data_IF_484720913817
#
_entry.id   IF_484720913817
#
_cell.length_a   1.000
_cell.length_b   1.000
_cell.length_c   1.000
_cell.angle_alpha   90.00
_cell.angle_beta   90.00
_cell.angle_gamma   90.00
#
_symmetry.space_group_name_H-M   'P 1'
#
loop_
_entity.id
_entity.type
_entity.pdbx_description
1 polymer ?
#
# COMPACT_ATOMS: atom_id res chain seq x y z
N UNK A 1 -1.06 15.74 7.96
CA UNK A 1 -1.93 14.78 7.93
C UNK A 1 -1.40 13.59 8.73
N UNK A 2 -2.50 13.32 9.23
CA UNK A 2 -1.86 11.51 9.58
C UNK A 2 -2.04 10.60 9.28
N UNK A 3 -0.71 9.81 9.36
CA UNK A 3 -0.65 8.53 8.49
C UNK A 3 -0.56 7.16 9.85
N UNK A 4 -2.20 6.51 9.87
CA UNK A 4 -2.27 5.71 10.36
C UNK A 4 -2.34 4.47 9.78
N UNK A 5 -1.74 3.58 10.83
CA UNK A 5 -1.92 2.20 10.14
C UNK A 5 -2.78 1.78 9.94
N UNK A 6 -2.88 0.38 8.90
CA UNK A 6 -4.22 0.12 8.30
C UNK A 6 -4.36 -1.17 8.99
N UNK A 7 -5.88 -1.59 9.56
CA UNK A 7 -6.20 -2.50 10.33
C UNK A 7 -6.29 -3.96 9.22
N UNK A 8 -5.98 -4.92 9.23
CA UNK A 8 -6.17 -5.83 8.28
C UNK A 8 -7.39 -6.98 8.76
N UNK A 9 -8.48 -7.25 7.94
CA UNK A 9 -9.01 -7.70 7.99
C UNK A 9 -8.78 -9.16 8.41
N UNK A 10 -7.71 -9.94 7.71
CA UNK A 10 -7.35 -10.66 7.70
C UNK A 10 -5.80 -10.90 7.80
N UNK A 11 -5.30 -11.17 9.34
CA UNK A 11 -3.95 -11.14 9.48
C UNK A 11 -3.02 -11.90 8.64
N UNK A 12 -1.72 -11.69 8.43
CA UNK A 12 -0.76 -12.08 7.89
C UNK A 12 -0.04 -13.15 9.10
N UNK A 13 0.14 -14.08 8.95
CA UNK A 13 0.72 -15.19 9.69
C UNK A 13 2.12 -14.96 9.21
N UNK A 14 3.26 -14.98 9.84
CA UNK A 14 4.25 -15.04 9.87
C UNK A 14 5.56 -15.97 10.32
N UNK A 15 5.12 -17.24 10.22
CA UNK A 15 5.93 -17.98 11.22
C UNK A 15 5.45 -18.24 12.76
N UNK A 16 5.97 -17.24 13.62
CA UNK A 16 5.42 -17.39 15.06
C UNK A 16 4.76 -15.84 15.32
N UNK A 17 5.08 -14.97 14.02
CA UNK A 17 4.44 -13.62 13.92
C UNK A 17 2.99 -13.79 13.50
N UNK A 18 2.09 -12.70 14.30
CA UNK A 18 0.67 -12.60 13.59
C UNK A 18 0.44 -11.25 13.24
N UNK A 19 0.63 -10.06 11.48
CA UNK A 19 0.81 -9.06 11.99
C UNK A 19 -0.59 -8.77 11.58
N UNK A 20 -1.13 -7.65 12.11
CA UNK A 20 -2.62 -7.50 12.75
C UNK A 20 -2.58 -5.99 11.83
N UNK A 21 -1.68 -5.27 11.91
CA UNK A 21 -1.79 -3.62 11.23
C UNK A 21 -0.41 -3.59 11.03
N UNK A 22 -0.20 -2.77 9.56
CA UNK A 22 0.38 -2.16 8.26
C UNK A 22 0.27 -1.06 8.66
N UNK A 23 2.18 -0.36 8.75
CA UNK A 23 1.97 1.73 8.96
C UNK A 23 2.46 1.45 7.35
N UNK A 24 2.04 2.81 6.37
CA UNK A 24 2.30 2.53 5.12
C UNK A 24 3.13 4.59 5.68
N UNK A 25 4.29 4.43 4.52
CA UNK A 25 4.62 5.78 4.35
C UNK A 25 4.64 6.20 2.95
N UNK A 26 4.41 7.58 2.66
CA UNK A 26 4.24 7.90 1.95
C UNK A 26 5.63 7.94 0.65
N UNK A 27 5.99 6.97 -0.68
CA UNK A 27 6.64 6.86 -1.31
C UNK A 27 7.53 8.41 -1.63
N UNK A 28 8.81 8.01 -2.18
CA UNK A 28 9.43 9.15 -2.78
C UNK A 28 9.72 8.37 -4.37
N UNK A 29 9.65 9.30 -5.35
CA UNK A 29 9.64 9.49 -6.22
C UNK A 29 10.24 8.23 -7.13
N UNK A 30 11.81 8.20 -6.13
CA UNK A 30 13.08 6.93 -6.50
C UNK A 30 12.50 5.70 -6.34
N UNK A 31 11.69 5.52 -5.20
CA UNK A 31 10.95 4.06 -5.13
C UNK A 31 9.69 3.64 -5.41
N UNK A 32 9.50 4.31 -6.68
CA UNK A 32 8.44 4.07 -7.81
C UNK A 32 9.50 3.60 -8.93
N UNK A 33 10.24 3.69 -9.15
CA UNK A 33 11.53 2.72 -10.29
C UNK A 33 10.65 1.02 -10.82
N UNK A 34 10.58 1.33 -11.89
CA UNK A 34 9.77 0.03 -12.64
C UNK A 34 8.48 -0.04 -12.70
N UNK A 35 7.45 0.98 -11.98
CA UNK A 35 6.54 0.82 -11.41
C UNK A 35 5.83 1.90 -12.88
N UNK A 36 4.70 1.94 -13.54
CA UNK A 36 4.10 2.75 -14.20
C UNK A 36 2.83 3.75 -12.87
N UNK A 37 3.24 5.47 -13.05
CA UNK A 37 1.79 5.68 -12.34
C UNK A 37 0.62 5.42 -12.12
N UNK A 38 0.47 5.52 -13.53
CA UNK A 38 -0.97 5.07 -13.76
C UNK A 38 -1.57 4.02 -13.69
N UNK A 39 -0.36 2.79 -13.20
CA UNK A 39 -0.94 1.31 -12.49
C UNK A 39 -1.22 1.83 -11.25
N UNK A 40 -0.49 2.43 -10.54
CA UNK A 40 -0.21 2.74 -9.16
C UNK A 40 -1.27 3.13 -8.90
N UNK A 41 -1.98 4.52 -9.45
CA UNK A 41 -3.15 5.48 -9.01
C UNK A 41 -4.41 4.40 -9.44
N UNK A 42 -4.58 3.32 -10.27
CA UNK A 42 -5.60 2.37 -10.79
C UNK A 42 -5.65 1.12 -9.72
N UNK A 43 -4.57 1.10 -8.76
CA UNK A 43 -4.30 0.17 -7.93
C UNK A 43 -4.25 -1.09 -8.09
N UNK A 44 -3.43 -0.98 -9.95
CA UNK A 44 -3.00 -2.26 -10.23
C UNK A 44 -2.63 -3.32 -9.50
N UNK A 45 -2.97 -4.45 -9.13
CA UNK A 45 -2.42 -5.52 -8.27
C UNK A 45 -0.54 -6.08 -8.90
N UNK A 46 -0.50 -5.61 -9.75
CA UNK A 46 0.81 -6.40 -10.13
C UNK A 46 1.96 -5.62 -9.37
N UNK A 47 1.56 -3.87 -9.50
CA UNK A 47 1.82 -2.51 -9.05
C UNK A 47 2.08 -2.40 -7.62
N UNK A 48 0.82 -3.08 -6.92
CA UNK A 48 1.09 -3.25 -5.37
C UNK A 48 2.34 -4.48 -5.06
N UNK A 49 1.70 -5.29 -5.56
CA UNK A 49 2.48 -6.40 -5.12
C UNK A 49 4.19 -5.84 -4.97
N UNK A 50 4.60 -5.09 -5.91
CA UNK A 50 5.58 -4.45 -5.99
C UNK A 50 6.15 -3.53 -5.37
N UNK A 51 5.24 -2.73 -4.91
CA UNK A 51 5.28 -1.25 -4.58
C UNK A 51 4.83 -1.59 -2.47
N UNK A 52 3.84 -2.54 -1.97
CA UNK A 52 3.81 -2.44 -0.88
C UNK A 52 5.28 -2.77 -0.36
N UNK A 53 5.73 -3.56 -0.59
CA UNK A 53 7.04 -4.33 0.35
C UNK A 53 8.17 -2.99 -0.06
N UNK A 54 8.06 -2.40 -0.60
CA UNK A 54 9.10 -1.27 0.03
C UNK A 54 8.95 -0.03 0.70
N UNK A 55 6.96 0.25 0.96
CA UNK A 55 6.67 1.60 1.89
C UNK A 55 5.64 0.56 3.00
N UNK A 56 5.72 -0.88 3.14
CA UNK A 56 5.26 -0.74 4.52
C UNK A 56 6.11 -1.13 5.85
N UNK A 57 5.41 -0.58 6.85
CA UNK A 57 5.92 -1.39 8.31
C UNK A 57 5.08 -2.39 9.10
N UNK A 58 5.26 -3.31 9.31
CA UNK A 58 6.47 -4.22 8.88
C UNK A 58 6.67 -4.35 7.86
N UNK A 59 7.81 -4.80 6.98
CA UNK A 59 8.02 -4.59 5.58
C UNK A 59 7.04 -6.27 5.00
N UNK A 60 6.42 -5.96 4.03
CA UNK A 60 5.67 -7.50 3.70
C UNK A 60 6.63 -7.62 2.48
N UNK A 61 6.73 -9.14 2.10
CA UNK A 61 7.43 -9.17 1.39
C UNK A 61 5.71 -9.36 -0.04
N UNK A 62 6.40 -9.53 -1.31
CA UNK A 62 5.56 -9.54 -2.25
C UNK A 62 4.81 -11.03 -2.25
N UNK A 63 5.18 -11.79 -1.84
CA UNK A 63 4.53 -13.35 -1.14
C UNK A 63 3.30 -12.79 -0.71
N UNK A 64 3.73 -12.36 0.61
CA UNK A 64 2.38 -11.97 1.64
C UNK A 64 1.16 -10.84 1.25
N UNK A 65 1.87 -9.87 -0.27
CA UNK A 65 0.95 -9.16 -0.74
C UNK A 65 0.23 -9.75 -1.42
N UNK A 66 0.73 -11.13 -2.30
CA UNK A 66 0.66 -11.70 -3.20
C UNK A 66 -1.41 -12.30 -2.81
N UNK A 67 -1.14 -13.06 -1.72
CA UNK A 67 -1.90 -13.96 -0.42
C UNK A 67 -2.97 -13.32 0.15
N UNK A 68 -2.84 -12.13 0.70
CA UNK A 68 -3.37 -11.33 1.11
C UNK A 68 -4.74 -11.06 1.11
N UNK A 69 -5.46 -11.00 1.24
CA UNK A 69 -7.28 -10.79 1.43
C UNK A 69 -7.14 -9.58 0.56
N UNK A 70 -8.08 -10.15 -0.46
CA UNK A 70 -8.94 -8.79 -1.52
C UNK A 70 -8.59 -7.38 -0.88
N UNK A 71 -9.74 -7.49 0.46
CA UNK A 71 -10.64 -6.36 0.57
C UNK A 71 -9.32 -5.55 1.42
N UNK A 72 -8.30 -6.25 1.98
CA UNK A 72 -7.04 -5.83 2.96
C UNK A 72 -5.89 -5.09 1.55
N UNK A 73 -5.72 -5.75 0.56
CA UNK A 73 -5.36 -5.06 -0.33
C UNK A 73 -5.93 -3.65 -0.82
N UNK A 74 -7.37 -4.04 -1.05
CA UNK A 74 -8.29 -2.72 -1.79
C UNK A 74 -7.60 -1.61 -0.85
N UNK A 75 -8.01 -1.56 0.97
CA UNK A 75 -7.40 -1.05 1.41
C UNK A 75 -6.05 -0.13 1.29
N UNK A 76 -5.45 -0.79 1.32
CA UNK A 76 -4.00 -0.48 1.44
C UNK A 76 -3.57 0.00 -0.48
N UNK A 77 -3.70 0.06 -1.32
CA UNK A 77 -4.49 0.20 -2.32
C UNK A 77 -4.71 1.66 -2.48
N UNK A 78 -5.93 1.84 -1.76
CA UNK A 78 -6.65 3.43 -1.83
C UNK A 78 -5.81 4.53 -1.00
N UNK A 79 -4.87 3.79 0.17
CA UNK A 79 -3.90 4.82 0.88
C UNK A 79 -2.92 5.45 -0.23
N UNK A 80 -2.65 4.35 -0.78
CA UNK A 80 -1.47 4.63 -1.53
C UNK A 80 -2.16 5.63 -2.70
N UNK A 81 -2.90 5.31 -3.48
CA UNK A 81 -3.37 5.96 -4.30
C UNK A 81 -3.46 7.63 -3.75
N UNK A 82 -3.87 7.83 -2.35
CA UNK A 82 -3.71 8.95 -1.97
C UNK A 82 -2.87 9.65 -1.66
N UNK A 83 -1.81 9.13 -1.07
CA UNK A 83 -0.37 9.37 -1.41
C UNK A 83 0.13 10.06 -2.92
N UNK A 84 -0.42 9.56 -3.37
CA UNK A 84 -0.05 10.03 -5.04
C UNK A 84 -0.84 11.22 -5.18
N UNK A 85 -2.08 11.90 -4.69
CA UNK A 85 -2.21 12.65 -5.12
C UNK A 85 -1.85 14.29 -5.02
N UNK A 86 -1.79 15.04 -5.58
CA UNK A 86 -0.97 16.33 -5.08
C UNK A 86 -2.39 17.40 -4.22
N UNK A 87 -1.96 18.16 -3.36
CA UNK A 87 -2.66 18.66 -2.72
C UNK A 87 -3.79 19.02 -3.49
N UNK A 88 -3.35 20.08 -4.82
CA UNK A 88 -4.42 20.44 -6.08
C UNK A 88 -5.15 19.41 -6.08
N UNK A 89 -5.27 18.66 -6.50
CA UNK A 89 -6.21 17.77 -6.80
C UNK A 89 -6.54 16.79 -6.13
N UNK A 90 -6.07 16.40 -5.34
CA UNK A 90 -7.03 15.72 -3.89
C UNK A 90 -8.26 17.15 -3.39
N UNK A 91 -7.74 18.53 -3.61
CA UNK A 91 -8.86 19.74 -2.98
C UNK A 91 -9.92 19.36 -4.15
N UNK A 92 -9.90 18.87 -5.28
CA UNK A 92 -10.38 19.57 -6.28
C UNK A 92 -11.27 17.93 -6.93
N UNK A 93 -10.77 17.01 -6.26
CA UNK A 93 -11.07 15.85 -5.88
C UNK A 93 -12.16 15.11 -4.91
N UNK A 94 -12.63 16.03 -3.70
CA UNK A 94 -13.09 16.17 -2.57
C UNK A 94 -14.45 16.73 -2.54
#
# INVERSE_FOLDING_TARGET
MENKPVTLDQAIQRGNTTITEVQLRKPQAGELRGLNLADVLQMDVNALIKLLPRITTPSLTEAEVGNMDSADLLQLGSKVAGFLMPKKMGYLAA
#
